data_IF_439800237926
#
_entry.id   IF_439800237926
#
_cell.length_a   1.000
_cell.length_b   1.000
_cell.length_c   1.000
_cell.angle_alpha   90.00
_cell.angle_beta   90.00
_cell.angle_gamma   90.00
#
_symmetry.space_group_name_H-M   'P 1'
#
loop_
_entity.id
_entity.type
_entity.pdbx_description
1 polymer ?
#
# COMPACT_ATOMS: atom_id res chain seq x y z
N UNK A 1 13.29 -30.69 -5.90
CA UNK A 1 11.95 -31.26 -5.62
C UNK A 1 11.04 -29.69 -5.53
N UNK A 2 9.89 -30.03 -6.25
CA UNK A 2 9.37 -28.56 -6.71
C UNK A 2 8.45 -28.25 -5.21
N UNK A 3 8.30 -27.18 -5.01
CA UNK A 3 7.27 -26.81 -4.07
C UNK A 3 5.64 -26.98 -4.64
N UNK A 4 4.63 -27.33 -4.15
CA UNK A 4 3.57 -27.51 -4.94
C UNK A 4 2.84 -26.14 -4.79
N UNK A 5 2.04 -25.37 -5.52
CA UNK A 5 1.59 -24.30 -6.05
C UNK A 5 0.77 -24.32 -5.07
N UNK A 6 0.17 -23.08 -3.82
CA UNK A 6 -0.82 -23.10 -3.46
C UNK A 6 -1.76 -22.72 -4.66
N UNK A 7 -3.28 -23.00 -4.12
CA UNK A 7 -4.63 -23.23 -4.69
C UNK A 7 -5.53 -21.74 -4.36
N UNK A 8 -4.83 -21.54 -3.02
CA UNK A 8 -5.86 -20.38 -2.07
C UNK A 8 -4.86 -19.46 -2.06
N UNK A 9 -5.17 -18.10 -1.17
CA UNK A 9 -4.01 -16.94 -0.54
C UNK A 9 -5.03 -16.63 0.17
N UNK A 10 -3.89 -15.80 1.41
CA UNK A 10 -4.66 -14.63 1.94
C UNK A 10 -4.41 -13.37 2.20
N UNK A 11 -5.53 -12.56 1.29
CA UNK A 11 -5.21 -11.35 1.08
C UNK A 11 -5.56 -10.59 2.19
N UNK A 12 -4.67 -9.27 2.60
CA UNK A 12 -5.51 -8.19 3.80
C UNK A 12 -5.68 -6.95 3.40
N UNK A 13 -7.15 -7.07 3.96
CA UNK A 13 -7.66 -5.53 3.54
C UNK A 13 -6.68 -4.44 4.45
N UNK A 14 -6.66 -3.30 3.17
CA UNK A 14 -5.87 -2.34 4.05
C UNK A 14 -6.72 -1.41 4.93
N UNK A 15 -8.04 -1.57 4.27
CA UNK A 15 -8.83 -0.83 5.20
C UNK A 15 -9.65 -1.32 6.99
N UNK A 16 -9.73 -2.42 6.61
CA UNK A 16 -10.33 -3.17 7.64
C UNK A 16 -9.28 -4.25 8.30
N UNK A 17 -8.38 -4.27 7.90
CA UNK A 17 -7.14 -5.55 8.24
C UNK A 17 -7.97 -6.48 8.61
N UNK A 18 -8.71 -7.15 7.84
CA UNK A 18 -9.35 -8.58 7.60
C UNK A 18 -8.72 -9.54 6.65
N UNK A 19 -8.18 -10.47 7.13
CA UNK A 19 -7.89 -11.39 6.66
C UNK A 19 -9.01 -12.69 5.19
N UNK A 20 -8.80 -12.41 3.73
CA UNK A 20 -9.53 -13.01 3.27
C UNK A 20 -8.76 -14.01 2.23
N UNK A 21 -9.32 -15.57 2.27
CA UNK A 21 -8.85 -16.57 1.39
C UNK A 21 -9.52 -15.95 0.20
N UNK A 22 -9.02 -15.84 -0.80
CA UNK A 22 -9.19 -15.79 -2.32
C UNK A 22 -8.53 -16.79 -3.04
N UNK A 23 -9.27 -17.22 -4.33
CA UNK A 23 -8.44 -17.96 -5.12
C UNK A 23 -7.55 -17.57 -5.81
N UNK A 24 -6.93 -18.27 -6.62
CA UNK A 24 -5.60 -17.55 -7.65
C UNK A 24 -6.82 -16.64 -8.61
N UNK A 25 -7.29 -17.50 -9.57
CA UNK A 25 -8.65 -16.71 -10.26
C UNK A 25 -8.96 -15.29 -9.39
N UNK A 26 -9.69 -15.18 -8.25
CA UNK A 26 -9.82 -14.11 -7.43
C UNK A 26 -8.93 -12.75 -7.45
N UNK A 27 -7.62 -13.40 -7.40
CA UNK A 27 -6.61 -12.37 -6.60
C UNK A 27 -5.98 -12.00 -8.75
N UNK A 28 -6.19 -12.55 -9.33
CA UNK A 28 -5.73 -11.82 -11.18
C UNK A 28 -6.54 -11.13 -11.56
N UNK A 29 -8.16 -11.66 -10.98
CA UNK A 29 -9.42 -10.61 -11.83
C UNK A 29 -8.75 -9.28 -10.65
N UNK A 30 -8.80 -9.29 -9.62
CA UNK A 30 -8.70 -8.40 -8.81
C UNK A 30 -7.86 -7.61 -9.10
N UNK A 31 -6.14 -7.62 -9.30
CA UNK A 31 -5.27 -7.35 -9.84
C UNK A 31 -5.63 -6.75 -11.22
N UNK A 32 -6.44 -7.54 -12.14
CA UNK A 32 -6.35 -6.67 -13.71
C UNK A 32 -7.13 -5.47 -13.47
N UNK A 33 -8.61 -5.94 -13.03
CA UNK A 33 -9.09 -5.09 -12.17
C UNK A 33 -8.63 -3.11 -11.81
N UNK A 34 -7.58 -3.47 -10.83
CA UNK A 34 -6.95 -2.53 -10.18
C UNK A 34 -5.87 -1.98 -11.74
N UNK A 35 -5.19 -2.37 -11.90
CA UNK A 35 -4.56 -1.99 -12.96
C UNK A 35 -5.56 -1.43 -14.21
N UNK A 36 -6.48 -1.99 -14.76
CA UNK A 36 -7.01 -1.13 -15.49
C UNK A 36 -7.88 0.71 -15.37
N UNK A 37 -7.85 0.15 -13.64
CA UNK A 37 -8.43 1.48 -13.10
C UNK A 37 -7.29 2.55 -12.69
N UNK A 38 -6.06 2.31 -12.38
CA UNK A 38 -4.92 3.15 -12.72
C UNK A 38 -4.34 3.51 -13.47
N UNK A 39 -4.57 2.75 -15.07
CA UNK A 39 -4.72 2.84 -16.40
C UNK A 39 -5.37 4.27 -16.57
N UNK A 40 -6.57 4.14 -16.43
CA UNK A 40 -7.86 5.12 -16.77
C UNK A 40 -7.42 6.76 -15.98
N UNK A 41 -7.22 6.24 -14.89
CA UNK A 41 -6.81 7.67 -13.55
C UNK A 41 -5.41 8.29 -14.68
N UNK A 42 -4.48 7.54 -14.95
CA UNK A 42 -3.05 7.96 -15.63
C UNK A 42 -3.54 9.07 -16.74
N UNK A 43 -4.40 8.60 -17.79
CA UNK A 43 -4.64 8.95 -19.03
C UNK A 43 -5.85 10.53 -19.00
N UNK A 44 -6.56 10.38 -17.61
CA UNK A 44 -7.07 11.10 -17.47
C UNK A 44 -6.20 12.41 -17.38
N UNK A 45 -5.05 12.17 -16.17
CA UNK A 45 -4.31 12.92 -15.62
C UNK A 45 -3.78 13.67 -16.90
N UNK A 46 -3.47 12.86 -17.72
CA UNK A 46 -2.45 13.37 -18.83
C UNK A 46 -3.12 14.10 -19.63
N UNK A 47 -5.06 14.14 -19.94
CA UNK A 47 -5.66 14.48 -20.80
C UNK A 47 -6.25 16.02 -20.05
N UNK A 48 -6.27 15.85 -18.67
CA UNK A 48 -6.07 17.37 -17.86
C UNK A 48 -4.83 18.28 -17.98
N UNK A 49 -4.10 17.37 -17.96
CA UNK A 49 -2.92 18.45 -18.19
C UNK A 49 -2.07 18.15 -17.19
N UNK A 50 -2.63 17.56 -16.08
CA UNK A 50 -2.28 17.46 -14.62
C UNK A 50 -0.62 17.70 -14.45
N UNK A 51 -0.15 18.74 -13.40
CA UNK A 51 1.16 18.87 -13.29
C UNK A 51 1.26 18.59 -11.59
N UNK A 52 2.66 18.09 -11.54
CA UNK A 52 3.05 17.17 -9.81
C UNK A 52 4.14 18.46 -9.38
N UNK A 53 3.30 18.90 -8.51
CA UNK A 53 5.04 20.18 -7.88
C UNK A 53 6.15 19.03 -7.14
N UNK A 54 7.32 19.40 -7.49
CA UNK A 54 8.20 19.50 -6.99
C UNK A 54 8.74 19.85 -5.10
N UNK A 55 7.39 21.56 -5.29
CA UNK A 55 7.94 21.61 -3.87
C UNK A 55 8.00 20.83 -2.95
N UNK A 56 8.75 21.11 -2.10
CA UNK A 56 8.83 21.30 -0.12
C UNK A 56 7.69 21.07 0.23
N UNK A 57 6.84 20.44 0.53
CA UNK A 57 5.38 20.49 1.63
C UNK A 57 5.79 21.84 2.84
N UNK A 58 6.93 21.16 3.22
CA UNK A 58 7.39 21.94 4.78
C UNK A 58 7.73 22.95 4.82
N UNK A 59 9.22 23.60 4.35
CA UNK A 59 9.97 24.63 3.86
C UNK A 59 9.82 25.61 2.60
N UNK A 60 8.42 24.31 1.76
CA UNK A 60 8.49 25.73 0.54
C UNK A 60 9.23 25.95 -0.63
N UNK A 61 10.62 25.05 -0.52
CA UNK A 61 11.73 24.98 -1.33
C UNK A 61 11.07 24.63 -2.47
N UNK A 62 11.38 25.21 -3.53
CA UNK A 62 10.07 24.84 -5.02
C UNK A 62 10.97 24.01 -5.52
N UNK A 63 12.09 23.43 -5.72
CA UNK A 63 13.08 22.18 -6.60
C UNK A 63 14.00 21.77 -6.16
N UNK A 64 13.73 21.28 -4.56
CA UNK A 64 14.94 20.46 -3.45
C UNK A 64 15.40 19.55 -4.32
N UNK A 65 16.86 19.97 -4.53
CA UNK A 65 17.82 18.67 -5.31
C UNK A 65 17.77 16.98 -4.75
N UNK A 66 17.64 17.23 -3.63
CA UNK A 66 17.33 15.69 -2.99
C UNK A 66 15.51 15.66 -2.22
N UNK A 67 15.17 14.97 -2.64
CA UNK A 67 14.19 14.27 -1.70
C UNK A 67 13.62 13.15 -0.63
N UNK A 68 12.88 12.94 0.12
CA UNK A 68 12.89 11.89 0.97
C UNK A 68 11.22 11.79 1.50
N UNK A 69 11.02 10.31 1.32
CA UNK A 69 9.37 10.38 1.82
C UNK A 69 9.47 9.55 2.89
N UNK A 70 8.34 10.40 3.46
CA UNK A 70 7.52 9.29 4.79
C UNK A 70 7.11 7.42 4.75
N UNK A 71 7.85 6.76 5.37
CA UNK A 71 7.78 5.24 5.32
C UNK A 71 6.21 5.06 5.57
N UNK A 72 5.54 5.75 6.46
CA UNK A 72 4.65 5.08 7.04
C UNK A 72 3.40 6.12 5.88
N UNK A 73 3.66 7.02 5.71
CA UNK A 73 2.06 7.71 5.05
C UNK A 73 2.43 8.38 3.55
N UNK A 74 4.00 8.09 3.34
CA UNK A 74 4.44 8.68 1.71
C UNK A 74 4.75 10.00 1.18
N UNK A 75 4.08 10.84 2.24
CA UNK A 75 4.30 12.08 2.10
C UNK A 75 5.69 12.68 1.53
N UNK A 76 6.00 13.60 0.89
CA UNK A 76 7.24 13.84 0.19
C UNK A 76 7.83 15.40 0.92
N UNK A 77 8.91 15.56 1.23
CA UNK A 77 9.58 16.49 1.79
C UNK A 77 11.34 16.48 1.36
N UNK A 78 11.75 17.77 1.53
CA UNK A 78 13.02 17.87 1.02
C UNK A 78 14.08 17.08 1.88
N UNK A 79 14.87 16.27 1.80
CA UNK A 79 15.75 15.54 2.63
C UNK A 79 17.05 16.45 4.02
N UNK A 80 16.81 17.57 3.64
CA UNK A 80 17.20 18.35 4.78
C UNK A 80 16.14 18.30 5.71
N UNK A 81 14.97 19.02 5.46
CA UNK A 81 13.81 18.76 6.36
C UNK A 81 13.80 17.42 6.92
N UNK A 82 14.07 16.07 6.18
CA UNK A 82 13.83 15.21 6.98
C UNK A 82 15.03 14.38 7.94
N UNK A 83 16.33 15.05 7.48
CA UNK A 83 17.60 14.41 8.18
C UNK A 83 17.26 14.14 9.81
N UNK A 84 16.23 15.43 10.58
CA UNK A 84 15.93 14.92 11.87
C UNK A 84 14.60 14.84 12.67
N UNK A 85 13.84 14.61 11.41
CA UNK A 85 12.24 14.49 11.74
C UNK A 85 12.13 12.99 12.02
N UNK A 86 11.59 12.60 12.83
CA UNK A 86 10.88 11.24 13.88
C UNK A 86 9.22 11.49 12.81
N UNK A 87 9.10 12.37 12.53
CA UNK A 87 7.51 12.70 12.66
C UNK A 87 7.02 13.15 11.25
N UNK A 88 5.80 12.55 10.31
CA UNK A 88 5.85 13.11 9.19
C UNK A 88 5.14 14.69 9.05
N UNK A 89 5.56 15.83 9.04
CA UNK A 89 5.31 17.27 9.36
C UNK A 89 4.12 17.72 8.62
N UNK A 90 3.41 16.93 7.37
CA UNK A 90 2.38 17.01 7.11
C UNK A 90 1.42 16.47 7.44
N UNK A 91 1.09 15.14 8.42
CA UNK A 91 -0.07 14.28 8.67
C UNK A 91 0.55 13.61 10.87
N UNK A 92 1.91 14.32 10.99
CA UNK A 92 1.99 13.70 12.17
C UNK A 92 2.23 12.44 12.29
N UNK A 93 2.51 11.45 11.51
CA UNK A 93 2.45 10.25 11.48
C UNK A 93 4.13 10.02 11.87
N UNK A 94 4.17 8.82 13.18
CA UNK A 94 5.71 8.45 13.79
C UNK A 94 6.18 7.75 12.29
N UNK A 95 7.71 8.22 11.63
CA UNK A 95 7.80 7.60 10.30
C UNK A 95 9.05 7.72 10.11
N UNK A 96 10.00 6.60 9.44
CA UNK A 96 11.45 7.32 9.23
C UNK A 96 10.91 7.47 7.77
N UNK A 97 12.17 7.82 7.19
CA UNK A 97 12.31 8.75 6.15
C UNK A 97 13.31 8.13 5.09
N UNK A 98 13.26 7.78 3.85
CA UNK A 98 13.67 7.13 3.01
C UNK A 98 13.82 8.33 1.81
N UNK A 99 15.52 8.32 1.33
CA UNK A 99 15.90 9.23 0.28
C UNK A 99 15.07 8.70 -0.78
N UNK A 100 14.29 8.84 -1.57
CA UNK A 100 13.69 8.92 -3.21
C UNK A 100 14.71 9.36 -4.27
N UNK A 101 14.95 8.18 -5.11
CA UNK A 101 15.66 8.43 -6.62
C UNK A 101 14.81 9.37 -7.82
N UNK A 102 14.84 10.08 -8.19
CA UNK A 102 14.22 11.30 -9.25
C UNK A 102 14.92 11.69 -10.42
N UNK A 103 14.49 11.09 -11.42
CA UNK A 103 14.98 11.44 -12.48
C UNK A 103 14.04 13.35 -13.08
N UNK A 104 15.08 13.66 -14.11
CA UNK A 104 14.31 14.85 -14.43
C UNK A 104 13.09 14.44 -15.07
N UNK A 105 13.01 13.34 -15.78
CA UNK A 105 11.26 12.37 -16.54
C UNK A 105 10.85 12.03 -15.32
N UNK A 106 9.33 12.14 -14.98
CA UNK A 106 8.03 11.92 -14.39
C UNK A 106 7.65 9.82 -15.22
N UNK A 107 8.32 9.99 -16.68
CA UNK A 107 8.23 8.69 -16.87
C UNK A 107 8.66 7.40 -16.54
N UNK A 108 7.63 6.23 -16.56
CA UNK A 108 8.02 5.02 -15.64
C UNK A 108 9.26 4.19 -16.09
N UNK A 109 10.12 4.16 -15.81
CA UNK A 109 11.56 3.27 -16.01
C UNK A 109 11.22 1.94 -16.59
N UNK A 110 10.06 1.14 -16.27
CA UNK A 110 9.43 0.35 -16.96
C UNK A 110 8.91 0.29 -18.09
N UNK A 111 7.43 1.10 -18.08
CA UNK A 111 6.73 1.10 -19.11
C UNK A 111 6.62 2.26 -20.24
N UNK A 112 7.72 3.54 -19.56
CA UNK A 112 7.87 4.59 -20.25
C UNK A 112 6.60 5.56 -20.45
N UNK A 113 5.67 5.27 -19.75
CA UNK A 113 3.97 6.10 -19.40
C UNK A 113 4.86 7.07 -18.20
N UNK A 114 3.75 8.33 -18.48
CA UNK A 114 3.80 9.28 -17.51
C UNK A 114 2.64 8.69 -16.26
N UNK A 115 2.96 7.98 -15.40
CA UNK A 115 1.66 7.50 -14.58
C UNK A 115 1.44 9.21 -13.20
N UNK A 116 -0.20 8.98 -13.26
CA UNK A 116 -0.50 9.38 -12.15
C UNK A 116 0.20 9.08 -11.00
N UNK A 117 -0.22 7.85 -10.46
CA UNK A 117 0.09 6.86 -9.15
C UNK A 117 1.61 6.29 -9.25
N UNK A 118 2.33 6.90 -8.56
CA UNK A 118 3.79 6.31 -8.53
C UNK A 118 4.39 5.85 -6.77
N UNK A 119 4.87 4.94 -6.54
CA UNK A 119 5.11 3.84 -5.28
C UNK A 119 6.54 4.41 -5.14
N UNK A 120 7.32 4.47 -4.11
CA UNK A 120 8.77 3.69 -3.68
C UNK A 120 8.88 2.70 -3.19
N UNK A 121 9.66 1.92 -3.47
CA UNK A 121 10.25 1.05 -3.07
C UNK A 121 11.19 1.54 -1.79
N UNK A 122 10.65 1.01 0.26
CA UNK A 122 11.09 1.47 0.98
C UNK A 122 12.81 1.28 1.31
N UNK A 123 13.13 -0.15 0.84
CA UNK A 123 14.28 -0.43 1.00
C UNK A 123 15.46 0.53 0.31
N UNK A 124 15.30 1.23 -0.89
CA UNK A 124 15.97 1.71 -1.74
C UNK A 124 15.82 3.05 -2.72
N UNK A 125 14.24 3.39 -1.95
CA UNK A 125 13.95 4.86 -2.68
C UNK A 125 13.99 4.73 -3.95
N UNK A 126 14.28 3.83 -4.68
CA UNK A 126 13.87 3.41 -6.08
C UNK A 126 11.74 3.69 -6.28
N UNK A 127 11.99 4.45 -7.50
CA UNK A 127 10.24 4.68 -7.37
C UNK A 127 9.72 3.72 -8.78
N UNK A 128 8.74 3.46 -8.59
CA UNK A 128 8.24 2.72 -10.18
C UNK A 128 6.13 3.36 -10.16
N UNK A 129 6.03 3.16 -11.49
CA UNK A 129 4.31 3.30 -11.47
C UNK A 129 3.57 2.04 -10.89
N UNK A 130 2.57 2.71 -10.46
CA UNK A 130 2.22 1.96 -9.22
C UNK A 130 1.71 0.82 -10.14
N UNK A 131 1.13 0.61 -11.77
CA UNK A 131 0.72 -0.23 -12.26
C UNK A 131 2.23 -1.38 -12.39
N UNK A 132 3.06 -1.17 -12.75
CA UNK A 132 4.23 -1.86 -13.05
C UNK A 132 5.11 -2.58 -11.71
N UNK A 133 4.68 -1.73 -10.34
CA UNK A 133 4.68 -2.29 -8.96
C UNK A 133 3.34 -3.71 -9.04
N UNK A 134 2.11 -3.53 -9.37
CA UNK A 134 1.26 -4.12 -9.18
C UNK A 134 1.85 -5.41 -10.17
N UNK A 135 2.36 -5.23 -11.31
CA UNK A 135 2.54 -6.88 -12.02
C UNK A 135 3.85 -7.22 -11.39
N UNK A 136 4.79 -6.78 -10.67
CA UNK A 136 6.12 -7.20 -10.20
C UNK A 136 5.40 -8.10 -9.30
N UNK A 137 4.93 -7.53 -8.58
CA UNK A 137 4.17 -7.90 -7.47
C UNK A 137 3.31 -9.48 -7.64
N UNK A 138 2.17 -9.33 -9.11
CA UNK A 138 1.87 -10.72 -8.61
C UNK A 138 3.22 -11.59 -9.29
N UNK A 139 3.86 -11.17 -10.15
CA UNK A 139 5.01 -11.91 -11.12
C UNK A 139 5.73 -12.62 -9.91
N UNK A 140 6.22 -12.11 -8.89
CA UNK A 140 7.28 -12.57 -7.65
C UNK A 140 5.96 -13.36 -6.69
N UNK A 141 5.06 -13.34 -6.71
CA UNK A 141 3.65 -13.61 -6.09
C UNK A 141 3.53 -14.57 -6.75
N UNK A 142 3.35 -15.18 -8.00
CA UNK A 142 3.13 -16.59 -8.46
C UNK A 142 4.64 -17.27 -8.79
N UNK A 143 5.56 -17.14 -8.37
CA UNK A 143 6.92 -17.64 -8.71
C UNK A 143 7.23 -17.88 -6.87
N UNK A 144 6.49 -17.23 -6.12
CA UNK A 144 7.04 -17.43 -4.80
C UNK A 144 8.71 -17.09 -4.61
N UNK A 145 8.56 -16.12 -5.03
CA UNK A 145 9.65 -14.80 -5.34
C UNK A 145 9.67 -13.32 -3.98
N UNK A 146 10.45 -12.98 -4.19
CA UNK A 146 10.62 -11.41 -3.74
C UNK A 146 10.62 -10.49 -4.52
N UNK A 147 9.73 -9.64 -4.81
CA UNK A 147 9.90 -8.48 -5.58
C UNK A 147 11.44 -7.53 -5.06
N UNK A 148 11.69 -7.98 -6.51
CA UNK A 148 13.08 -7.01 -6.56
C UNK A 148 12.65 -5.53 -7.23
N UNK A 149 13.91 -4.58 -6.94
CA UNK A 149 14.12 -3.47 -7.01
C UNK A 149 14.17 -3.95 -8.54
N UNK A 150 14.00 -3.33 -10.22
CA UNK A 150 14.51 -3.31 -11.36
C UNK A 150 15.45 -2.59 -11.57
N UNK A 151 15.60 -1.34 -10.38
CA UNK A 151 17.03 0.05 -10.46
C UNK A 151 17.95 -0.85 -10.25
N UNK A 152 17.71 -1.26 -8.81
CA UNK A 152 19.14 -1.84 -7.88
C UNK A 152 18.56 -2.98 -7.56
N UNK A 153 17.92 -4.04 -7.60
CA UNK A 153 17.92 -5.31 -7.69
C UNK A 153 17.68 -5.61 -5.92
N UNK A 154 17.69 -4.64 -4.95
CA UNK A 154 17.47 -4.82 -3.70
C UNK A 154 16.19 -5.22 -3.39
N UNK A 155 16.33 -6.52 -2.74
CA UNK A 155 14.51 -7.38 -2.02
C UNK A 155 14.13 -6.40 -1.30
N UNK A 156 12.63 -6.81 -2.21
CA UNK A 156 11.52 -6.25 -1.06
C UNK A 156 10.80 -7.10 -0.28
N UNK A 157 11.36 -7.23 1.13
CA UNK A 157 10.01 -7.82 2.00
C UNK A 157 8.75 -7.63 1.54
N UNK A 158 7.92 -8.98 1.92
CA UNK A 158 6.79 -9.09 1.42
C UNK A 158 5.93 -8.99 2.90
N UNK A 159 5.29 -7.47 3.19
CA UNK A 159 4.78 -6.88 4.01
C UNK A 159 4.56 -5.18 4.14
N UNK A 160 5.66 -4.48 3.95
CA UNK A 160 5.88 -3.40 5.01
C UNK A 160 6.74 -2.32 4.02
N UNK A 161 6.54 -2.83 2.66
CA UNK A 161 7.96 -2.01 1.73
C UNK A 161 7.89 -1.31 0.42
N UNK A 162 6.66 -1.31 0.52
CA UNK A 162 5.96 0.10 -0.57
C UNK A 162 4.94 0.69 0.26
N UNK A 163 5.08 2.00 -0.71
CA UNK A 163 4.16 2.97 -0.13
C UNK A 163 3.92 4.05 -1.13
N UNK A 164 2.86 4.16 -1.32
CA UNK A 164 1.81 5.91 -2.37
C UNK A 164 2.66 6.88 -2.38
N UNK A 165 3.15 7.13 -3.21
CA UNK A 165 3.94 8.24 -3.07
C UNK A 165 2.97 9.30 -3.15
N UNK A 166 2.88 10.11 -2.29
CA UNK A 166 1.70 11.44 -2.26
C UNK A 166 2.28 12.44 -2.67
N UNK A 167 1.91 12.78 -3.93
CA UNK A 167 2.81 14.09 -4.87
C UNK A 167 1.07 15.52 -4.78
N UNK A 168 1.72 16.53 -5.06
CA UNK A 168 0.90 17.78 -4.82
C UNK A 168 0.65 17.65 -6.24
N UNK A 169 -0.57 17.52 -6.52
CA UNK A 169 -1.10 17.88 -8.28
C UNK A 169 -1.56 19.12 -7.94
N UNK A 170 -1.25 20.10 -8.73
CA UNK A 170 -1.23 21.42 -9.25
C UNK A 170 -2.32 21.31 -10.28
N UNK A 171 -3.48 21.56 -10.04
CA UNK A 171 -4.17 22.12 -10.84
C UNK A 171 -4.37 23.27 -12.36
N UNK A 172 -4.30 22.93 -13.24
CA UNK A 172 -4.05 23.48 -14.66
C UNK A 172 -4.30 24.57 -14.83
N UNK A 173 -5.99 24.62 -14.39
CA UNK A 173 -7.47 25.24 -14.96
C UNK A 173 -8.31 25.63 -13.63
N UNK A 174 -8.93 26.89 -13.83
CA UNK A 174 -9.99 27.06 -12.72
C UNK A 174 -11.18 26.33 -12.69
N UNK A 175 -11.10 25.79 -14.27
CA UNK A 175 -12.26 24.79 -14.02
C UNK A 175 -11.95 23.46 -13.42
N UNK A 176 -11.10 23.32 -13.27
CA UNK A 176 -10.39 21.90 -12.76
C UNK A 176 -10.83 21.80 -10.79
N UNK A 177 -10.72 23.04 -10.39
CA UNK A 177 -11.00 23.01 -8.84
C UNK A 177 -12.63 23.03 -8.41
N UNK A 178 -13.59 22.90 -9.32
CA UNK A 178 -14.68 22.46 -9.26
C UNK A 178 -15.10 21.05 -9.15
N UNK A 179 -14.36 20.00 -10.18
CA UNK A 179 -14.86 19.01 -10.28
C UNK A 179 -13.54 18.26 -9.02
N UNK A 180 -12.72 18.85 -8.66
CA UNK A 180 -11.87 17.55 -7.43
C UNK A 180 -12.74 17.76 -6.16
N UNK A 181 -13.77 18.93 -6.15
CA UNK A 181 -14.65 18.39 -4.66
C UNK A 181 -15.77 17.66 -5.25
N UNK A 182 -16.35 17.30 -6.42
CA UNK A 182 -16.94 16.44 -6.80
C UNK A 182 -16.34 15.24 -7.16
N UNK A 183 -14.94 14.84 -7.35
CA UNK A 183 -14.42 13.64 -7.43
C UNK A 183 -14.49 13.27 -5.88
N UNK A 184 -13.87 14.02 -4.50
CA UNK A 184 -13.63 13.55 -3.54
C UNK A 184 -15.33 12.98 -2.84
N UNK A 185 -16.63 13.49 -3.16
CA UNK A 185 -17.55 13.01 -2.88
C UNK A 185 -18.17 11.74 -3.84
N UNK A 186 -17.48 11.62 -4.83
CA UNK A 186 -17.27 10.24 -5.65
C UNK A 186 -16.84 9.51 -4.74
N UNK A 187 -15.75 9.60 -4.21
CA UNK A 187 -14.68 8.36 -3.83
C UNK A 187 -15.21 8.06 -2.49
N UNK A 188 -15.84 9.09 -1.30
CA UNK A 188 -17.02 9.17 -0.30
C UNK A 188 -17.86 8.19 -0.63
N UNK A 189 -18.99 8.44 -1.73
CA UNK A 189 -19.82 7.61 -1.97
C UNK A 189 -19.31 6.03 -2.70
N UNK A 190 -18.61 5.44 -3.53
CA UNK A 190 -17.82 4.18 -3.22
C UNK A 190 -17.28 3.79 -2.66
N UNK A 191 -17.15 4.42 -1.29
CA UNK A 191 -16.38 4.09 0.42
C UNK A 191 -17.73 3.40 0.46
N UNK A 192 -18.58 4.09 0.67
CA UNK A 192 -20.05 4.03 1.40
C UNK A 192 -21.21 2.78 0.54
N UNK A 193 -20.38 2.34 -0.97
CA UNK A 193 -21.13 1.62 -1.35
C UNK A 193 -20.79 0.04 -1.23
N UNK A 194 -19.15 0.28 -0.59
CA UNK A 194 -18.62 -0.85 -0.39
C UNK A 194 -18.62 -1.41 0.81
N UNK A 195 -19.26 -0.66 1.61
CA UNK A 195 -19.70 -0.84 2.95
C UNK A 195 -20.83 -1.37 2.98
N UNK A 196 -21.85 -1.36 1.92
CA UNK A 196 -23.31 -1.73 2.02
C UNK A 196 -23.04 -2.97 1.22
N UNK A 197 -22.31 -3.28 0.53
CA UNK A 197 -22.09 -4.29 -0.14
C UNK A 197 -21.64 -5.70 0.90
N UNK A 198 -20.94 -5.15 2.10
CA UNK A 198 -20.32 -6.09 3.22
C UNK A 198 -21.67 -6.22 4.09
N UNK A 199 -22.46 -5.29 4.30
CA UNK A 199 -23.74 -5.68 5.11
C UNK A 199 -24.45 -6.78 4.64
N UNK A 200 -24.46 -7.07 3.27
CA UNK A 200 -25.86 -7.83 2.65
C UNK A 200 -24.72 -9.49 3.16
N UNK A 201 -23.84 -9.81 2.96
CA UNK A 201 -22.98 -11.10 2.78
C UNK A 201 -23.27 -11.84 4.45
N UNK A 202 -23.30 -10.72 5.42
CA UNK A 202 -23.77 -11.03 6.37
C UNK A 202 -24.98 -11.82 7.46
N UNK A 203 -26.11 -11.70 6.59
CA UNK A 203 -26.92 -11.43 6.36
C UNK A 203 -27.59 -13.20 6.32
N UNK A 204 -26.73 -13.69 5.09
CA UNK A 204 -26.77 -15.14 5.00
C UNK A 204 -26.26 -16.35 5.86
N UNK A 205 -25.19 -15.57 6.59
CA UNK A 205 -24.65 -16.83 7.48
C UNK A 205 -25.13 -16.87 8.51
N UNK A 206 -26.53 -16.06 9.20
CA UNK A 206 -27.05 -16.40 10.83
C UNK A 206 -28.39 -17.42 10.49
N UNK A 207 -28.35 -18.13 9.67
CA UNK A 207 -29.28 -18.99 9.18
C UNK A 207 -29.46 -20.53 9.06
N UNK A 208 -28.06 -21.38 9.95
CA UNK A 208 -28.21 -22.63 9.59
C UNK A 208 -27.58 -23.26 10.81
N UNK A 209 -27.14 -22.91 12.21
CA UNK A 209 -26.63 -23.19 13.48
C UNK A 209 -27.22 -22.97 15.07
N UNK A 210 -28.25 -24.34 14.66
CA UNK A 210 -28.84 -24.42 15.63
C UNK A 210 -29.24 -26.19 15.67
N UNK A 211 -28.80 -26.60 15.90
CA UNK A 211 -28.45 -27.94 16.18
C UNK A 211 -26.77 -28.64 16.97
N UNK A 212 -26.84 -28.81 17.72
CA UNK A 212 -26.05 -29.75 18.65
C UNK A 212 -25.13 -28.64 19.75
N UNK A 213 -26.09 -28.39 20.66
CA UNK A 213 -25.61 -27.97 22.28
C UNK A 213 -25.86 -29.45 22.81
N UNK A 214 -24.31 -30.38 22.66
CA UNK A 214 -24.42 -31.17 24.11
C UNK A 214 -23.33 -30.62 25.21
N UNK A 215 -23.62 -30.15 26.39
CA UNK A 215 -23.15 -30.19 27.55
C UNK A 215 -22.33 -31.58 27.90
N UNK A 216 -21.14 -31.61 27.92
CA UNK A 216 -20.96 -32.10 29.23
C UNK A 216 -18.84 -31.72 29.80
N UNK A 217 -18.74 -31.81 30.74
CA UNK A 217 -18.42 -31.36 32.08
C UNK A 217 -17.19 -32.09 31.91
N UNK A 218 -16.04 -31.35 32.38
CA UNK A 218 -15.09 -31.42 33.34
C UNK A 218 -13.73 -31.76 32.85
N UNK A 219 -12.82 -31.15 33.23
CA UNK A 219 -11.70 -31.81 34.02
C UNK A 219 -10.88 -30.91 34.34
N UNK A 220 -10.34 -30.07 35.31
CA UNK A 220 -9.49 -29.58 35.83
C UNK A 220 -8.24 -30.06 35.98
N UNK A 221 -7.19 -29.18 35.60
CA UNK A 221 -5.62 -29.69 35.55
C UNK A 221 -4.80 -29.38 36.24
N UNK A 222 -4.68 -28.60 37.55
CA UNK A 222 -3.49 -27.97 38.03
C UNK A 222 -1.97 -28.10 37.13
N UNK A 223 -1.20 -27.05 37.25
CA UNK A 223 -0.29 -27.42 37.05
C UNK A 223 0.85 -25.88 37.50
N UNK A 224 2.21 -26.61 38.47
CA UNK A 224 2.72 -25.61 39.22
C UNK A 224 3.71 -24.33 38.36
N UNK A 225 4.41 -23.88 38.93
CA UNK A 225 5.57 -23.44 38.01
C UNK A 225 6.97 -23.48 38.57
N UNK A 226 7.70 -24.34 37.55
CA UNK A 226 9.36 -24.63 37.88
C UNK A 226 9.99 -22.91 38.07
N UNK A 227 10.59 -22.75 38.90
CA UNK A 227 11.36 -21.44 39.50
C UNK A 227 13.15 -22.20 38.54
N UNK A 228 13.74 -21.61 38.15
CA UNK A 228 14.91 -21.44 37.34
C UNK A 228 15.68 -20.26 37.83
N UNK A 229 16.59 -20.91 38.94
CA UNK A 229 17.41 -19.82 39.22
C UNK A 229 18.36 -20.44 38.06
N UNK A 230 19.07 -19.22 37.50
CA UNK A 230 20.73 -19.35 37.46
C UNK A 230 21.36 -18.14 37.97
N UNK A 231 22.74 -18.81 38.27
CA UNK A 231 23.63 -18.01 38.94
C UNK A 231 24.54 -17.34 38.05
N UNK A 232 24.90 -15.77 38.26
CA UNK A 232 26.60 -15.58 38.14
C UNK A 232 27.68 -16.03 38.35
N UNK A 233 28.43 -15.82 37.75
CA UNK A 233 29.64 -16.57 38.02
C UNK A 233 30.07 -15.28 37.53
N UNK A 234 31.54 -14.76 38.67
CA UNK A 234 32.33 -13.68 38.08
C UNK A 234 33.78 -14.13 37.41
#
# INVERSE_FOLDING_TARGET
MSIPRPTHFTVLDATTNERTEVTREEYEMSMAASIDILQKLSEESIKQGDRFSRTCSFCYAKNPLVRSAAVECGHIICSKCAADATECHICEKSSAFVRIFEDDSRECMICASVPRHRDFLVPCGHILCRVCEKKLSFEAFDHWQFVRCPQCRADVSSGIHRRDLVEIIEPTSKKSQKETRSRQDIEKVTQILNRKGQHSNNQRRTGCEKLFARQDKGMSRVNQPMKQQMRCSR
#
